data_IF_999329091865
#
_entry.id   IF_999329091865
#
_cell.length_a   1.000
_cell.length_b   1.000
_cell.length_c   1.000
_cell.angle_alpha   90.00
_cell.angle_beta   90.00
_cell.angle_gamma   90.00
#
_symmetry.space_group_name_H-M   'P 1'
#
loop_
_entity.id
_entity.type
_entity.pdbx_description
1 polymer ?
#
# COMPACT_ATOMS: atom_id res chain seq x y z
N UNK A 1 -5.40 -1.59 -34.72
CA UNK A 1 -4.34 -1.11 -34.31
C UNK A 1 -3.97 0.22 -35.77
N UNK A 2 -3.52 -0.45 -36.53
CA UNK A 2 -3.34 0.20 -37.89
C UNK A 2 -4.68 1.54 -38.69
N UNK A 3 -6.04 1.22 -38.20
CA UNK A 3 -7.01 1.56 -38.79
C UNK A 3 -7.54 2.46 -37.88
N UNK A 4 -6.73 2.49 -36.58
CA UNK A 4 -7.23 2.79 -35.53
C UNK A 4 -6.68 4.65 -35.38
N UNK A 5 -5.60 4.16 -35.87
CA UNK A 5 -4.39 5.27 -35.26
C UNK A 5 -4.63 6.59 -36.61
N UNK A 6 -4.99 5.84 -38.28
CA UNK A 6 -4.97 6.32 -39.18
C UNK A 6 -6.31 7.40 -38.91
N UNK A 7 -7.24 6.88 -38.37
CA UNK A 7 -9.00 7.34 -38.17
C UNK A 7 -9.22 7.79 -37.31
N UNK A 8 -7.88 8.51 -36.17
CA UNK A 8 -8.12 9.10 -34.62
C UNK A 8 -8.82 10.53 -34.89
N UNK A 9 -8.88 11.10 -35.56
CA UNK A 9 -9.90 12.11 -36.15
C UNK A 9 -11.27 11.67 -35.69
N UNK A 10 -11.43 11.03 -36.15
CA UNK A 10 -13.08 10.01 -35.87
C UNK A 10 -13.43 9.88 -34.39
N UNK A 11 -12.32 9.94 -33.40
CA UNK A 11 -12.96 10.27 -32.18
C UNK A 11 -13.34 11.14 -31.49
N UNK A 12 -12.75 12.37 -32.33
CA UNK A 12 -13.51 13.81 -32.13
C UNK A 12 -14.89 14.26 -32.13
N UNK A 13 -15.21 13.07 -33.47
CA UNK A 13 -16.87 13.17 -34.11
C UNK A 13 -17.97 12.30 -32.80
N UNK A 14 -16.91 11.44 -32.94
CA UNK A 14 -17.90 10.34 -31.79
C UNK A 14 -17.05 9.84 -30.65
N UNK A 15 -17.34 10.77 -29.29
CA UNK A 15 -16.24 10.27 -27.69
C UNK A 15 -16.79 8.72 -27.35
N UNK A 16 -17.44 8.10 -28.16
CA UNK A 16 -18.12 7.00 -27.66
C UNK A 16 -17.39 5.73 -28.55
N UNK A 17 -17.00 6.23 -29.38
CA UNK A 17 -15.54 5.39 -30.62
C UNK A 17 -14.69 5.14 -29.93
N UNK A 18 -13.84 5.94 -28.96
CA UNK A 18 -12.97 5.43 -28.53
C UNK A 18 -12.76 4.48 -27.50
N UNK A 19 -14.05 4.16 -26.48
CA UNK A 19 -14.46 2.96 -25.97
C UNK A 19 -14.47 2.14 -26.58
N UNK A 20 -14.82 1.81 -27.89
CA UNK A 20 -15.59 0.64 -28.63
C UNK A 20 -14.09 0.20 -28.89
N UNK A 21 -12.97 1.25 -29.57
CA UNK A 21 -11.90 1.02 -29.97
C UNK A 21 -10.99 -0.21 -29.16
N UNK A 22 -10.82 0.90 -27.59
CA UNK A 22 -10.21 0.12 -26.58
C UNK A 22 -10.54 -1.23 -26.38
N UNK A 23 -11.81 -1.51 -26.64
CA UNK A 23 -12.36 -3.29 -26.48
C UNK A 23 -11.77 -3.86 -27.36
N UNK A 24 -11.33 -3.86 -28.50
CA UNK A 24 -10.64 -4.46 -29.57
C UNK A 24 -9.22 -4.77 -29.49
N UNK A 25 -8.80 -3.97 -28.55
CA UNK A 25 -7.35 -4.20 -28.36
C UNK A 25 -6.59 -5.33 -27.45
N UNK A 26 -5.55 -5.51 -27.84
CA UNK A 26 -4.97 -6.48 -26.84
C UNK A 26 -4.50 -5.69 -25.80
N UNK A 27 -4.20 -6.10 -24.49
CA UNK A 27 -3.57 -5.07 -23.12
C UNK A 27 -2.29 -4.41 -23.65
N UNK A 28 -1.24 -5.64 -24.48
CA UNK A 28 -0.14 -5.00 -25.01
C UNK A 28 -0.07 -3.70 -25.73
N UNK A 29 -1.10 -3.49 -26.41
CA UNK A 29 -1.58 -2.30 -27.56
C UNK A 29 -2.22 -0.83 -27.27
N UNK A 30 -2.80 -1.48 -25.93
CA UNK A 30 -3.67 -0.47 -25.13
C UNK A 30 -2.63 1.07 -25.35
N UNK A 31 -1.52 1.26 -24.84
CA UNK A 31 -0.91 2.27 -24.28
C UNK A 31 -0.50 2.45 -25.51
N UNK A 32 -0.36 2.35 -26.81
CA UNK A 32 0.14 2.54 -27.45
C UNK A 32 -0.91 3.52 -28.60
N UNK A 33 -2.37 3.02 -28.39
CA UNK A 33 -3.58 3.65 -28.76
C UNK A 33 -3.92 4.97 -28.17
N UNK A 34 -3.52 4.73 -26.52
CA UNK A 34 -4.27 5.56 -25.47
C UNK A 34 -2.98 7.08 -25.82
N UNK A 35 -2.21 6.73 -25.82
CA UNK A 35 -1.25 8.06 -26.53
C UNK A 35 -1.30 8.46 -27.79
N UNK A 36 -1.74 7.97 -28.53
CA UNK A 36 -2.17 8.72 -29.71
C UNK A 36 -3.66 9.07 -29.77
N UNK A 37 -4.36 8.49 -29.14
CA UNK A 37 -5.64 9.55 -29.43
C UNK A 37 -5.76 9.97 -27.91
N UNK A 38 -5.35 10.53 -27.30
CA UNK A 38 -5.30 11.34 -26.15
C UNK A 38 -6.32 10.83 -24.98
N UNK A 39 -6.83 9.74 -24.75
CA UNK A 39 -7.97 9.38 -23.89
C UNK A 39 -7.87 9.40 -22.48
N UNK A 40 -8.64 10.11 -22.34
CA UNK A 40 -8.82 10.50 -20.69
C UNK A 40 -8.63 9.85 -19.53
N UNK A 41 -8.44 10.58 -18.40
CA UNK A 41 -7.94 9.47 -17.37
C UNK A 41 -9.38 8.53 -16.71
N UNK A 42 -10.49 8.77 -16.98
CA UNK A 42 -11.70 7.93 -16.95
C UNK A 42 -11.39 6.78 -17.81
N UNK A 43 -11.42 7.12 -19.26
CA UNK A 43 -11.80 5.77 -19.83
C UNK A 43 -10.67 4.86 -19.92
N UNK A 44 -9.30 5.95 -19.73
CA UNK A 44 -8.75 4.57 -19.69
C UNK A 44 -8.95 3.96 -18.27
N UNK A 45 -9.06 4.50 -17.32
CA UNK A 45 -9.18 3.67 -16.00
C UNK A 45 -10.02 2.50 -16.09
N UNK A 46 -11.47 2.51 -16.80
CA UNK A 46 -12.12 1.67 -17.17
C UNK A 46 -11.74 0.84 -18.13
N UNK A 47 -11.19 1.10 -19.37
CA UNK A 47 -10.54 0.53 -20.02
C UNK A 47 -9.42 -1.04 -19.38
N UNK A 48 -8.85 -0.44 -18.46
CA UNK A 48 -7.90 -1.07 -17.78
C UNK A 48 -8.46 -2.13 -16.36
N UNK A 49 -9.67 -1.71 -15.60
CA UNK A 49 -10.52 -2.43 -14.85
C UNK A 49 -11.21 -3.31 -16.12
N UNK A 50 -11.44 -3.46 -17.15
CA UNK A 50 -11.90 -4.25 -18.00
C UNK A 50 -11.57 -5.41 -18.59
N UNK A 51 -10.00 -5.50 -18.95
CA UNK A 51 -8.88 -5.70 -19.43
C UNK A 51 -8.08 -6.56 -18.05
N UNK A 52 -7.97 -6.17 -16.84
CA UNK A 52 -7.98 -6.36 -15.72
C UNK A 52 -8.66 -7.91 -14.93
N UNK A 53 -10.05 -7.86 -15.40
CA UNK A 53 -11.33 -8.61 -15.21
C UNK A 53 -11.09 -10.14 -16.70
N UNK A 54 -10.13 -9.79 -17.38
CA UNK A 54 -10.33 -10.47 -18.95
C UNK A 54 -8.61 -11.89 -18.67
N UNK A 55 -7.66 -11.12 -18.28
CA UNK A 55 -6.58 -11.90 -18.32
C UNK A 55 -6.41 -12.33 -16.46
N UNK A 56 -5.66 -13.60 -16.53
CA UNK A 56 -5.83 -14.45 -15.64
C UNK A 56 -4.26 -14.18 -14.98
N UNK A 57 -3.11 -14.20 -15.92
CA UNK A 57 -1.72 -14.34 -15.41
C UNK A 57 -1.38 -13.05 -15.55
N UNK A 58 -0.70 -13.07 -14.13
CA UNK A 58 -0.03 -11.60 -13.47
C UNK A 58 1.28 -11.14 -14.57
N UNK A 59 2.14 -12.64 -15.23
CA UNK A 59 3.26 -12.13 -15.83
C UNK A 59 2.77 -11.58 -17.19
N UNK A 60 1.51 -11.81 -17.76
CA UNK A 60 1.51 -11.55 -19.15
C UNK A 60 0.76 -9.86 -18.78
N UNK A 61 -0.03 -9.65 -17.94
CA UNK A 61 -0.67 -7.81 -17.63
C UNK A 61 0.70 -7.38 -17.05
N UNK A 62 1.42 -7.86 -16.30
CA UNK A 62 2.58 -6.71 -15.39
C UNK A 62 2.84 -5.81 -15.96
N UNK A 63 3.40 -5.95 -17.35
CA UNK A 63 4.28 -5.06 -17.94
C UNK A 63 3.26 -3.28 -18.34
N UNK A 64 2.46 -4.08 -19.46
CA UNK A 64 1.23 -3.52 -19.76
C UNK A 64 0.44 -2.09 -18.82
N UNK A 65 0.25 -2.88 -17.85
CA UNK A 65 -0.29 -2.25 -16.72
C UNK A 65 0.38 -1.15 -16.06
N UNK A 66 1.64 -1.61 -15.62
CA UNK A 66 2.80 -0.56 -15.31
C UNK A 66 3.02 0.63 -15.86
N UNK A 67 3.23 0.66 -17.70
CA UNK A 67 2.98 1.39 -17.95
C UNK A 67 1.96 2.16 -18.12
N UNK A 68 0.70 1.94 -18.22
CA UNK A 68 -0.67 2.39 -18.69
C UNK A 68 -0.61 3.42 -16.74
N UNK A 69 -0.42 2.72 -15.53
CA UNK A 69 -0.15 3.25 -14.38
C UNK A 69 0.31 4.52 -14.48
N UNK A 70 1.64 4.05 -14.62
CA UNK A 70 3.10 5.46 -14.99
C UNK A 70 2.22 7.18 -15.56
N UNK A 71 1.74 6.31 -16.86
CA UNK A 71 0.79 7.08 -17.26
C UNK A 71 -0.01 8.07 -16.99
N UNK A 72 -0.93 7.03 -16.20
CA UNK A 72 -1.97 7.74 -15.66
C UNK A 72 -1.68 8.69 -14.56
N UNK A 73 -0.27 8.21 -13.49
CA UNK A 73 0.34 9.09 -12.56
C UNK A 73 0.46 10.52 -13.21
N UNK A 74 1.05 10.45 -14.88
CA UNK A 74 1.53 11.95 -14.91
C UNK A 74 0.38 12.80 -15.34
N UNK A 75 -0.72 12.46 -16.30
CA UNK A 75 -1.34 12.92 -16.31
C UNK A 75 -2.70 13.46 -15.48
N UNK A 76 -2.85 12.86 -14.33
CA UNK A 76 -3.87 12.92 -13.38
C UNK A 76 -3.05 13.96 -12.09
N UNK A 77 -2.08 14.31 -12.80
CA UNK A 77 -1.21 15.73 -12.06
C UNK A 77 -1.92 17.06 -12.05
N UNK A 78 -2.62 17.17 -12.66
CA UNK A 78 -3.37 18.83 -13.25
C UNK A 78 -4.84 18.02 -12.99
N UNK A 79 -5.54 19.46 -11.89
CA UNK A 79 -6.77 19.37 -11.06
C UNK A 79 -7.91 18.64 -12.23
N UNK A 80 -8.71 18.09 -11.71
CA UNK A 80 -10.19 17.87 -12.65
C UNK A 80 -11.50 19.17 -12.49
N UNK A 81 -11.62 19.45 -13.35
CA UNK A 81 -12.54 21.18 -13.49
C UNK A 81 -14.06 20.54 -13.11
N UNK A 82 -14.17 19.20 -12.98
CA UNK A 82 -15.20 18.53 -12.98
C UNK A 82 -15.25 17.79 -11.72
N UNK A 83 -15.89 18.16 -10.35
CA UNK A 83 -15.76 17.13 -8.96
C UNK A 83 -16.70 15.83 -9.38
N UNK A 84 -17.67 15.41 -10.47
CA UNK A 84 -18.32 14.15 -10.59
C UNK A 84 -17.30 13.56 -11.45
N UNK A 85 -16.82 14.26 -12.23
CA UNK A 85 -15.48 13.19 -12.84
C UNK A 85 -14.63 12.39 -11.87
N UNK A 86 -13.71 13.67 -11.22
CA UNK A 86 -12.98 13.49 -9.83
C UNK A 86 -13.61 12.06 -9.20
N UNK A 87 -14.96 12.10 -8.52
CA UNK A 87 -15.34 11.05 -7.69
C UNK A 87 -15.40 9.86 -8.88
N UNK A 88 -15.74 9.57 -10.32
CA UNK A 88 -15.99 8.53 -11.02
C UNK A 88 -14.76 8.05 -11.30
N UNK A 89 -13.45 8.64 -11.26
CA UNK A 89 -11.88 8.28 -11.64
C UNK A 89 -11.93 7.17 -10.11
N UNK A 90 -12.48 8.37 -8.74
CA UNK A 90 -11.49 7.66 -7.96
C UNK A 90 -11.95 6.20 -7.53
N UNK A 91 -13.48 6.38 -7.78
CA UNK A 91 -14.30 4.64 -7.77
C UNK A 91 -13.92 3.76 -8.58
N UNK A 92 -13.48 4.34 -9.81
CA UNK A 92 -12.84 3.23 -10.73
C UNK A 92 -11.44 3.01 -10.70
N UNK A 93 -10.50 3.94 -9.68
CA UNK A 93 -9.27 3.18 -9.39
C UNK A 93 -8.74 2.69 -8.79
N UNK A 94 -10.20 2.88 -7.45
CA UNK A 94 -9.95 1.54 -6.30
C UNK A 94 -10.78 0.29 -6.91
N UNK A 95 -11.56 0.51 -7.73
CA UNK A 95 -11.69 -0.97 -8.42
C UNK A 95 -10.92 -1.58 -9.09
N UNK A 96 -9.94 -0.76 -9.62
CA UNK A 96 -8.79 -1.39 -10.61
C UNK A 96 -7.48 -2.03 -9.61
N UNK A 97 -7.44 -1.34 -8.26
CA UNK A 97 -6.73 -1.66 -7.05
C UNK A 97 -7.23 -3.11 -6.47
N UNK A 98 -8.60 -3.17 -6.12
CA UNK A 98 -8.95 -4.14 -5.87
C UNK A 98 -8.76 -5.03 -6.68
N UNK A 99 -8.86 -5.25 -7.84
CA UNK A 99 -8.79 -5.91 -8.67
C UNK A 99 -7.01 -6.64 -9.07
N UNK A 100 -6.22 -5.54 -8.34
CA UNK A 100 -4.72 -5.62 -8.40
C UNK A 100 -4.65 -6.66 -7.30
N UNK A 101 -5.09 -6.01 -6.24
CA UNK A 101 -4.24 -6.27 -4.80
C UNK A 101 -4.86 -7.87 -4.73
N UNK A 102 -5.84 -8.51 -5.79
CA UNK A 102 -6.67 -9.89 -5.66
C UNK A 102 -5.82 -10.91 -6.18
N UNK A 103 -4.84 -10.42 -7.28
CA UNK A 103 -3.86 -11.27 -7.60
C UNK A 103 -2.38 -11.81 -7.76
N UNK A 104 -2.64 -10.52 -6.67
CA UNK A 104 -0.92 -10.23 -6.50
C UNK A 104 -0.64 -10.33 -4.60
N UNK A 105 -1.07 -11.26 -4.17
CA UNK A 105 -0.92 -11.80 -2.56
C UNK A 105 0.45 -12.61 -2.62
N UNK A 106 1.39 -12.52 -3.56
CA UNK A 106 2.57 -12.42 -3.12
C UNK A 106 3.72 -11.72 -2.67
N UNK A 107 4.54 -11.66 -2.30
CA UNK A 107 5.42 -10.71 -1.57
C UNK A 107 6.45 -10.01 -2.69
N UNK A 108 6.42 -11.16 -3.78
CA UNK A 108 7.47 -10.06 -5.20
C UNK A 108 6.56 -9.23 -6.08
N UNK A 109 5.19 -9.30 -5.37
CA UNK A 109 4.29 -8.21 -6.60
C UNK A 109 3.80 -7.42 -6.20
N UNK A 110 4.62 -6.76 -5.28
CA UNK A 110 4.08 -5.31 -4.42
C UNK A 110 3.89 -4.15 -5.15
N UNK A 111 5.16 -4.07 -6.10
CA UNK A 111 4.83 -2.82 -7.30
C UNK A 111 3.97 -2.46 -7.79
N UNK A 112 2.67 -3.48 -8.42
CA UNK A 112 1.12 -2.91 -8.72
C UNK A 112 0.60 -2.52 -8.04
N UNK A 113 0.15 -3.01 -6.77
CA UNK A 113 -0.66 -2.90 -5.30
C UNK A 113 0.20 -1.25 -5.45
N UNK A 114 1.29 -1.20 -5.31
CA UNK A 114 1.88 0.47 -4.69
C UNK A 114 1.54 1.68 -5.70
N UNK A 115 1.92 1.08 -7.07
CA UNK A 115 2.23 2.34 -7.92
C UNK A 115 0.34 2.43 -8.05
N UNK A 116 -0.72 1.04 -8.20
CA UNK A 116 -2.17 1.85 -8.19
C UNK A 116 -2.77 2.73 -7.02
N UNK A 117 -2.37 2.26 -5.79
CA UNK A 117 -2.30 3.09 -4.41
C UNK A 117 -1.61 4.34 -4.59
N UNK A 118 -1.19 4.83 -5.04
CA UNK A 118 -0.19 6.06 -5.38
C UNK A 118 -1.14 6.73 -6.52
N UNK A 119 -1.43 6.17 -7.35
CA UNK A 119 -2.47 7.15 -8.24
C UNK A 119 -3.87 7.23 -7.61
N UNK A 120 -4.65 6.51 -6.63
CA UNK A 120 -5.78 6.38 -6.85
C UNK A 120 -5.12 7.53 -4.97
N UNK A 121 -4.39 8.02 -4.29
CA UNK A 121 -4.13 8.91 -3.48
C UNK A 121 -3.82 10.11 -4.36
N UNK A 122 -3.23 9.71 -5.84
CA UNK A 122 -3.14 11.29 -6.62
C UNK A 122 -4.52 12.46 -7.10
N UNK A 123 -5.43 10.86 -7.52
CA UNK A 123 -6.84 10.99 -7.84
C UNK A 123 -7.35 11.40 -6.52
N UNK A 124 -7.33 11.21 -5.51
CA UNK A 124 -8.37 12.01 -4.08
C UNK A 124 -7.67 13.45 -3.56
N UNK A 125 -6.60 13.48 -3.80
CA UNK A 125 -6.08 14.84 -3.78
C UNK A 125 -6.37 15.74 -4.61
N UNK A 126 -6.51 15.32 -6.41
CA UNK A 126 -6.77 16.50 -7.13
C UNK A 126 -8.58 16.51 -7.21
N UNK A 127 -9.00 15.72 -7.12
CA UNK A 127 -10.74 15.71 -6.17
C UNK A 127 -10.78 16.36 -5.11
N UNK A 128 -10.41 16.16 -4.36
CA UNK A 128 -10.46 16.61 -2.54
C UNK A 128 -10.65 18.52 -2.61
N UNK A 129 -10.04 18.81 -3.52
CA UNK A 129 -9.62 20.22 -2.94
C UNK A 129 -10.47 21.26 -3.08
N UNK A 130 -11.96 21.08 -3.26
CA UNK A 130 -13.51 21.97 -3.53
C UNK A 130 -14.88 21.82 -3.12
N UNK A 131 -14.83 20.34 -2.53
CA UNK A 131 -15.84 19.82 -2.13
C UNK A 131 -16.95 19.99 -1.68
N UNK A 132 -17.99 19.71 -1.64
CA UNK A 132 -18.91 19.80 -0.63
C UNK A 132 -19.37 19.16 0.43
N UNK A 133 -19.60 19.34 1.65
CA UNK A 133 -19.49 18.00 2.51
C UNK A 133 -20.21 17.02 2.10
N UNK A 134 -21.31 16.76 1.31
CA UNK A 134 -22.23 15.34 1.24
C UNK A 134 -20.98 14.30 -0.14
N UNK A 135 -20.14 14.88 -0.94
CA UNK A 135 -19.43 14.44 -1.96
C UNK A 135 -18.28 13.85 -0.73
N UNK A 136 -17.88 14.70 0.21
CA UNK A 136 -16.49 14.29 1.10
C UNK A 136 -17.34 13.10 1.71
N UNK A 137 -18.40 12.84 1.94
CA UNK A 137 -18.53 11.66 2.72
C UNK A 137 -18.59 10.48 1.88
N UNK A 138 -19.23 10.66 0.67
CA UNK A 138 -19.07 9.35 -0.33
C UNK A 138 -17.52 9.00 -0.98
N UNK A 139 -16.68 10.18 -0.93
CA UNK A 139 -15.34 10.22 -1.35
C UNK A 139 -14.42 9.34 -0.39
N UNK A 140 -14.84 9.41 1.30
CA UNK A 140 -14.48 8.96 2.62
C UNK A 140 -14.73 7.34 2.76
N UNK A 141 -16.03 7.23 1.77
CA UNK A 141 -16.59 5.99 1.74
C UNK A 141 -15.49 5.02 0.87
N UNK A 142 -15.15 5.51 -0.03
CA UNK A 142 -14.68 5.02 -0.88
C UNK A 142 -12.87 4.63 -0.48
N UNK A 143 -12.52 5.77 0.07
CA UNK A 143 -11.06 5.53 0.90
C UNK A 143 -11.03 4.58 1.74
N UNK A 144 -12.23 4.88 2.89
CA UNK A 144 -12.03 3.60 3.25
C UNK A 144 -12.22 2.28 3.41
N UNK A 145 -12.83 2.14 2.00
CA UNK A 145 -12.59 0.95 0.52
C UNK A 145 -11.73 0.57 0.34
N UNK A 146 -10.52 1.24 0.57
CA UNK A 146 -9.30 1.22 -0.10
C UNK A 146 -8.44 1.02 1.17
N UNK A 147 -8.43 1.66 2.17
CA UNK A 147 -7.60 1.04 3.46
C UNK A 147 -7.92 0.01 4.13
N UNK A 148 -9.28 -0.62 4.03
CA UNK A 148 -9.92 -2.36 4.34
C UNK A 148 -8.82 -2.82 2.99
N UNK A 149 -8.74 -3.13 1.81
CA UNK A 149 -8.62 -3.23 0.31
C UNK A 149 -6.81 -3.30 0.75
N UNK A 150 -6.39 -2.34 1.20
CA UNK A 150 -4.67 -2.79 1.44
C UNK A 150 -4.33 -3.28 2.23
N UNK A 151 -5.07 -3.06 3.63
CA UNK A 151 -5.13 -4.01 4.69
C UNK A 151 -4.92 -5.42 4.84
N UNK A 152 -6.05 -6.03 3.92
CA UNK A 152 -6.60 -7.22 3.75
C UNK A 152 -5.31 -7.88 2.79
N UNK A 153 -4.78 -7.11 1.59
CA UNK A 153 -3.61 -7.32 0.72
C UNK A 153 -2.57 -7.67 1.59
N UNK A 154 -1.88 -6.45 2.19
CA UNK A 154 -0.77 -6.23 3.16
C UNK A 154 -0.79 -7.78 3.89
N UNK A 155 -1.90 -8.01 4.52
CA UNK A 155 -1.78 -9.29 5.42
C UNK A 155 -1.60 -10.87 4.64
N UNK A 156 -1.89 -10.82 2.89
CA UNK A 156 -2.13 -11.73 2.61
C UNK A 156 -0.92 -11.99 1.84
N UNK A 157 0.01 -10.53 1.38
CA UNK A 157 0.98 -10.37 0.76
C UNK A 157 2.68 -10.61 2.20
N UNK A 158 2.38 -10.75 3.27
CA UNK A 158 3.42 -11.00 4.30
C UNK A 158 2.66 -11.47 5.71
N UNK A 159 2.14 -12.78 5.15
CA UNK A 159 1.65 -13.19 6.11
C UNK A 159 2.46 -14.08 7.11
N UNK A 160 4.01 -14.13 7.21
CA UNK A 160 4.86 -14.83 8.00
C UNK A 160 5.05 -13.48 9.14
N UNK A 161 5.64 -14.01 9.92
CA UNK A 161 6.66 -13.26 11.07
C UNK A 161 7.74 -12.61 10.41
N UNK A 162 7.96 -11.12 10.67
CA UNK A 162 9.43 -10.32 10.20
C UNK A 162 10.55 -11.13 9.60
N UNK A 163 10.62 -11.73 10.62
CA UNK A 163 11.88 -12.43 11.31
C UNK A 163 11.88 -14.12 10.40
N UNK A 164 12.54 -14.51 9.81
CA UNK A 164 12.34 -16.00 9.66
C UNK A 164 13.77 -16.28 10.39
N UNK A 165 13.60 -17.96 10.85
CA UNK A 165 14.53 -18.33 11.91
C UNK A 165 15.96 -19.25 10.87
N UNK A 166 17.04 -18.35 11.31
CA UNK A 166 18.06 -19.40 10.32
C UNK A 166 18.87 -17.64 9.17
N UNK A 167 20.01 -17.84 9.88
CA UNK A 167 21.28 -17.29 9.28
C UNK A 167 21.21 -15.84 8.47
N UNK A 168 20.12 -14.98 8.26
CA UNK A 168 20.53 -13.73 7.15
C UNK A 168 18.83 -12.94 7.47
N UNK A 169 19.53 -12.41 8.82
CA UNK A 169 18.11 -11.90 9.48
C UNK A 169 17.73 -10.46 8.47
N UNK A 170 18.88 -9.51 7.73
CA UNK A 170 18.52 -8.45 7.45
C UNK A 170 18.00 -8.66 5.42
N UNK A 171 18.08 -9.34 4.90
CA UNK A 171 17.73 -10.20 3.44
C UNK A 171 16.31 -10.24 3.75
N UNK A 172 15.57 -10.74 4.38
CA UNK A 172 14.71 -10.88 3.99
C UNK A 172 13.28 -9.79 4.63
N UNK A 173 13.43 -9.17 5.37
CA UNK A 173 12.97 -7.93 6.33
C UNK A 173 12.63 -6.99 5.22
N UNK A 174 13.66 -6.25 4.29
CA UNK A 174 13.94 -5.28 3.84
C UNK A 174 12.68 -5.03 1.98
N UNK A 175 12.11 -6.32 2.00
CA UNK A 175 10.88 -6.05 0.77
C UNK A 175 9.68 -5.48 1.34
N UNK A 176 9.40 -6.39 2.53
CA UNK A 176 8.53 -6.16 3.47
C UNK A 176 8.46 -4.46 4.27
N UNK A 177 9.73 -3.78 4.58
CA UNK A 177 9.91 -2.87 4.90
C UNK A 177 9.53 -1.95 4.20
N UNK A 178 9.96 -1.48 2.45
CA UNK A 178 10.05 -0.91 1.74
C UNK A 178 7.79 -0.91 1.44
N UNK A 179 7.42 -1.84 1.57
CA UNK A 179 6.06 -1.69 1.74
C UNK A 179 5.65 -1.24 2.61
N UNK A 180 6.11 -1.28 4.06
CA UNK A 180 5.61 -0.85 5.08
C UNK A 180 5.71 0.83 4.62
N UNK A 181 7.14 1.51 4.24
CA UNK A 181 7.46 2.79 4.22
C UNK A 181 6.28 3.18 3.48
N UNK A 182 5.87 2.96 2.47
CA UNK A 182 5.51 3.65 0.93
C UNK A 182 3.86 3.37 1.47
N UNK A 183 3.32 2.64 2.78
CA UNK A 183 2.02 3.08 2.58
C UNK A 183 1.90 3.97 3.67
N UNK A 184 2.98 3.88 4.58
CA UNK A 184 2.75 5.25 5.82
C UNK A 184 3.05 6.40 5.67
N UNK A 185 3.75 6.53 4.09
CA UNK A 185 4.15 7.71 3.42
C UNK A 185 2.87 8.27 2.60
N UNK A 186 1.68 7.28 2.21
CA UNK A 186 0.75 8.01 1.20
C UNK A 186 -0.05 8.98 1.62
N UNK A 187 -0.24 10.18 1.47
CA UNK A 187 -1.20 11.14 1.79
C UNK A 187 -2.20 11.14 0.96
N UNK A 188 -3.34 11.68 1.50
CA UNK A 188 -4.60 12.32 0.51
C UNK A 188 -4.92 13.03 0.91
N UNK A 189 -5.64 13.87 0.53
CA UNK A 189 -6.53 15.92 0.14
C UNK A 189 -6.97 15.58 1.78
N UNK A 190 -7.16 14.45 2.17
CA UNK A 190 -8.41 14.43 3.68
C UNK A 190 -7.56 14.38 4.46
N UNK A 191 -7.01 15.51 5.32
CA UNK A 191 -5.70 15.31 6.68
C UNK A 191 -6.63 14.49 7.48
N UNK A 192 -7.62 14.23 8.03
CA UNK A 192 -8.60 13.53 8.89
C UNK A 192 -8.24 12.14 8.59
N UNK A 193 -8.40 11.93 7.30
CA UNK A 193 -8.34 9.96 6.42
C UNK A 193 -6.83 9.86 6.39
N UNK A 194 -6.29 10.44 5.83
CA UNK A 194 -4.57 10.45 6.20
C UNK A 194 -3.75 10.37 7.19
N UNK A 195 -4.02 10.66 8.27
CA UNK A 195 -4.01 10.47 9.87
C UNK A 195 -4.63 9.24 10.06
N UNK A 196 -5.79 9.07 9.80
CA UNK A 196 -6.37 7.50 10.42
C UNK A 196 -5.58 6.28 9.66
N UNK A 197 -5.47 6.76 8.08
CA UNK A 197 -4.91 5.87 7.09
C UNK A 197 -3.43 5.10 8.03
N UNK A 198 -2.38 6.38 8.18
CA UNK A 198 -1.32 6.37 8.25
C UNK A 198 -1.11 5.33 10.18
N UNK A 199 -2.04 6.13 10.61
CA UNK A 199 -2.27 5.47 12.21
C UNK A 199 -2.39 3.85 12.33
N UNK A 200 -3.58 3.23 11.35
CA UNK A 200 -3.82 2.05 10.86
C UNK A 200 -2.70 1.53 10.55
N UNK A 201 -1.93 1.93 9.52
CA UNK A 201 -0.60 0.67 8.93
C UNK A 201 0.35 0.94 9.93
N UNK A 202 0.89 1.97 10.83
CA UNK A 202 1.35 2.04 12.17
C UNK A 202 1.33 0.93 12.97
N UNK A 203 -0.26 1.06 13.52
CA UNK A 203 -0.71 0.29 14.42
C UNK A 203 -0.81 -1.51 13.94
N UNK A 204 -1.02 -1.89 12.72
CA UNK A 204 -0.84 -3.16 12.21
C UNK A 204 1.19 -3.20 12.13
N UNK A 205 1.63 -2.42 11.98
CA UNK A 205 2.98 -2.53 12.06
C UNK A 205 3.31 -3.29 13.45
N UNK A 206 3.36 -2.32 14.18
CA UNK A 206 3.91 -2.81 15.57
C UNK A 206 3.16 -3.82 16.06
N UNK A 207 2.10 -4.14 16.04
CA UNK A 207 1.44 -5.07 15.87
C UNK A 207 1.75 -6.75 15.64
N UNK A 208 2.78 -5.98 14.39
CA UNK A 208 3.46 -7.61 13.82
C UNK A 208 4.84 -7.74 14.28
N UNK A 209 5.24 -6.86 14.79
CA UNK A 209 6.74 -6.47 14.76
C UNK A 209 6.91 -7.33 16.98
N UNK A 210 5.92 -6.67 17.42
CA UNK A 210 5.46 -6.94 18.50
C UNK A 210 5.33 -8.55 19.21
N UNK A 211 5.15 -9.36 18.19
CA UNK A 211 5.05 -10.85 17.95
C UNK A 211 6.46 -11.02 17.45
N UNK A 212 7.20 -10.68 17.41
CA UNK A 212 8.96 -11.23 17.51
C UNK A 212 9.19 -11.05 18.86
N UNK A 213 10.34 -12.09 18.92
CA UNK A 213 11.48 -12.29 20.06
C UNK A 213 11.48 -10.27 20.33
N UNK A 214 11.79 -10.30 22.20
CA UNK A 214 12.27 -8.83 22.24
C UNK A 214 13.63 -8.47 21.68
N UNK A 215 14.38 -9.34 21.57
CA UNK A 215 16.07 -9.31 21.12
C UNK A 215 15.61 -8.89 19.91
N UNK A 216 14.74 -10.12 18.68
CA UNK A 216 14.88 -9.69 17.50
C UNK A 216 14.45 -8.20 16.82
N UNK A 217 13.11 -7.52 17.87
CA UNK A 217 12.85 -6.27 18.06
C UNK A 217 13.89 -5.11 17.97
N UNK A 218 14.58 -5.03 18.97
CA UNK A 218 16.01 -4.39 19.09
C UNK A 218 16.96 -4.57 17.60
N UNK A 219 16.99 -5.95 17.13
CA UNK A 219 17.83 -6.07 16.15
C UNK A 219 17.30 -5.55 15.19
N UNK A 220 16.08 -5.67 15.23
CA UNK A 220 15.56 -4.82 13.60
C UNK A 220 15.82 -3.39 13.93
N UNK A 221 15.42 -2.80 14.95
CA UNK A 221 15.28 -1.10 14.84
C UNK A 221 16.97 -1.21 15.22
N UNK A 222 18.08 -1.29 15.24
CA UNK A 222 19.18 -0.92 15.00
C UNK A 222 20.18 -1.26 13.47
N UNK A 223 19.54 -2.10 12.67
CA UNK A 223 20.07 -2.70 11.46
C UNK A 223 19.10 -0.99 10.67
N UNK A 224 17.33 -0.92 10.98
CA UNK A 224 17.22 0.03 10.11
C UNK A 224 16.67 1.09 10.54
N UNK A 225 17.32 1.84 12.01
CA UNK A 225 17.22 3.22 12.46
C UNK A 225 17.89 4.36 11.83
N UNK A 226 19.08 3.96 11.04
CA UNK A 226 19.51 4.99 10.14
C UNK A 226 18.94 4.92 9.05
N UNK A 227 18.58 3.73 8.40
CA UNK A 227 17.55 4.06 6.81
C UNK A 227 16.46 4.76 6.69
N UNK A 228 16.06 4.41 7.80
CA UNK A 228 14.14 5.00 8.27
C UNK A 228 13.94 6.42 8.66
N UNK A 229 15.05 7.05 9.35
CA UNK A 229 15.67 8.16 10.29
C UNK A 229 15.14 9.30 9.87
N UNK A 230 16.33 9.30 8.18
CA UNK A 230 16.19 9.47 7.09
C UNK A 230 15.34 9.87 6.60
N UNK A 231 14.46 8.62 6.53
CA UNK A 231 13.16 9.24 4.93
C UNK A 231 11.72 8.82 5.43
N UNK A 232 11.69 8.56 6.61
CA UNK A 232 10.34 8.39 7.45
C UNK A 232 10.37 8.90 8.79
N UNK A 233 10.18 9.83 9.55
CA UNK A 233 10.09 9.86 10.79
C UNK A 233 8.99 9.03 11.37
N UNK A 234 7.65 9.11 11.15
CA UNK A 234 6.51 8.69 11.69
C UNK A 234 6.80 6.77 12.06
N UNK A 235 7.57 6.22 10.69
CA UNK A 235 7.72 5.00 10.44
C UNK A 235 8.94 4.41 11.84
N UNK A 236 10.03 5.30 11.82
CA UNK A 236 11.06 5.58 12.76
C UNK A 236 10.70 5.66 14.30
N UNK A 237 9.53 6.02 14.88
CA UNK A 237 8.70 6.42 16.23
C UNK A 237 8.74 5.07 16.44
N UNK A 238 8.13 4.86 15.38
CA UNK A 238 7.39 3.23 15.62
C UNK A 238 8.14 2.26 16.16
N UNK A 239 9.50 2.59 15.51
CA UNK A 239 10.32 1.39 15.58
C UNK A 239 11.10 1.42 16.96
N UNK A 240 11.15 2.99 17.22
CA UNK A 240 11.85 3.24 18.32
C UNK A 240 10.94 2.92 20.11
N UNK A 241 9.93 2.74 19.72
CA UNK A 241 8.70 2.02 20.85
C UNK A 241 8.32 1.05 20.90
N UNK A 242 9.01 0.23 19.94
CA UNK A 242 9.12 -1.35 20.17
C UNK A 242 10.05 -1.67 20.56
N UNK A 243 11.19 -1.17 20.20
CA UNK A 243 12.56 -1.77 20.37
C UNK A 243 12.23 -1.02 22.20
N UNK A 244 11.96 0.04 22.32
CA UNK A 244 11.89 0.47 24.03
C UNK A 244 10.78 -0.59 25.21
N UNK A 245 9.72 -0.91 24.31
CA UNK A 245 8.87 -1.85 25.24
C UNK A 245 9.56 -2.71 25.32
N UNK A 246 9.64 -3.59 23.99
CA UNK A 246 11.39 -4.38 24.72
C UNK A 246 12.67 -4.86 25.00
N UNK A 247 13.32 -3.64 25.15
CA UNK A 247 14.02 -3.96 26.29
C UNK A 247 13.85 -3.67 27.94
N UNK A 248 12.54 -2.75 27.54
CA UNK A 248 11.69 -2.62 29.04
C UNK A 248 11.01 -4.15 29.30
N UNK A 249 10.25 -5.04 28.49
CA UNK A 249 10.38 -6.66 28.94
C UNK A 249 11.53 -7.23 29.24
N UNK A 250 12.29 -7.37 28.58
CA UNK A 250 13.84 -8.03 29.07
C UNK A 250 13.87 -7.67 30.16
N UNK A 251 14.07 -6.36 30.29
CA UNK A 251 14.48 -5.98 31.83
C UNK A 251 14.33 -6.27 32.78
N UNK A 252 12.49 -6.05 32.87
CA UNK A 252 11.93 -6.94 33.73
C UNK A 252 11.66 -8.43 34.21
N UNK A 253 11.86 -9.43 33.14
CA UNK A 253 12.03 -10.62 32.98
C UNK A 253 12.80 -11.17 33.77
N UNK A 254 14.44 -10.36 33.86
CA UNK A 254 15.56 -10.63 34.51
C UNK A 254 15.52 -10.48 35.46
N UNK A 255 14.77 -9.07 36.03
CA UNK A 255 14.30 -8.73 37.30
C UNK A 255 13.79 -9.45 38.14
N UNK A 256 12.90 -10.30 37.38
CA UNK A 256 11.74 -11.29 38.50
C UNK A 256 12.52 -12.11 38.54
N UNK A 257 13.39 -12.70 37.59
CA UNK A 257 14.40 -14.02 37.56
C UNK A 257 14.98 -13.97 38.70
N UNK A 258 15.70 -12.68 38.96
CA UNK A 258 16.79 -12.54 39.89
C UNK A 258 15.62 -12.64 41.32
N UNK A 259 14.63 -11.97 41.29
CA UNK A 259 13.67 -12.21 42.56
C UNK A 259 13.10 -13.17 43.17
N UNK A 260 13.03 -14.15 42.42
CA UNK A 260 12.75 -15.23 42.24
C UNK A 260 13.96 -16.85 42.93
N UNK A 261 14.81 -16.28 42.25
CA UNK A 261 15.92 -17.08 42.51
C UNK A 261 16.44 -16.62 43.98
N UNK A 262 16.02 -15.23 44.57
CA UNK A 262 16.30 -15.24 46.22
C UNK A 262 15.50 -15.75 46.84
N UNK A 263 14.03 -15.55 46.33
CA UNK A 263 13.11 -15.98 47.02
C UNK A 263 13.21 -17.55 47.71
N UNK A 264 13.57 -18.57 46.33
CA UNK A 264 14.07 -19.76 46.59
C UNK A 264 15.03 -20.37 47.18
N UNK A 265 16.26 -19.19 47.19
CA UNK A 265 17.54 -19.72 48.24
C UNK A 265 16.92 -18.95 49.35
N UNK A 266 16.12 -17.92 49.73
CA UNK A 266 15.43 -17.87 51.66
C UNK A 266 14.59 -18.60 51.69
N UNK A 267 14.07 -19.51 50.89
CA UNK A 267 13.34 -20.30 51.51
C UNK A 267 14.28 -21.99 52.15
N UNK A 268 14.83 -22.07 51.56
CA UNK A 268 16.28 -22.93 50.83
C UNK A 268 16.86 -22.64 52.16
N UNK A 269 17.14 -21.56 52.84
CA UNK A 269 18.03 -21.05 54.37
C UNK A 269 17.09 -21.37 55.33
N UNK A 270 15.77 -21.08 54.90
CA UNK A 270 14.65 -21.16 56.51
C UNK A 270 14.57 -22.22 56.01
N UNK A 271 14.48 -23.28 55.54
CA UNK A 271 14.04 -25.18 55.55
C UNK A 271 15.84 -25.62 56.02
N UNK A 272 16.62 -25.23 56.38
CA UNK A 272 17.94 -25.67 56.89
C UNK A 272 18.56 -25.11 58.40
N UNK A 273 17.71 -24.49 59.12
CA UNK A 273 17.60 -24.37 60.44
C UNK A 273 16.59 -24.42 61.51
N UNK A 274 15.77 -25.49 61.05
CA UNK A 274 14.90 -25.83 62.10
C UNK A 274 15.50 -27.70 62.07
#
# INVERSE_FOLDING_TARGET
MKVMTDKTHLVEVDHLLVRSWMCLLELEDLMSFISVAHVDVLDTLQQLHFSLKSVTCYYTYKQPVTVILSYLIEITGQHFSDNRYGECCLKTAVSVLGTICKDTADSDRCELPLNCLHLVSLIAETAGSSHPQSVKIKENKVLEETLRTMRDWRRKAFPNKLVHHGSYFTSKIEPEMKVWKRLVSVTFGNEEFTERWRSTFLNDFEGKLKKEKPMHQIEIYCDKIEEVGKTSPYFCNSLEKCALEAVTAICQARLSFFSDTVCTLNDNIYLKCV
#
